data_IF_300127488903
#
_entry.id   IF_300127488903
#
_cell.length_a   1.000
_cell.length_b   1.000
_cell.length_c   1.000
_cell.angle_alpha   90.00
_cell.angle_beta   90.00
_cell.angle_gamma   90.00
#
_symmetry.space_group_name_H-M   'P 1'
#
loop_
_entity.id
_entity.type
_entity.pdbx_description
1 polymer ?
#
# COMPACT_ATOMS: atom_id res chain seq x y z
N UNK A 1 -16.90 -22.25 -2.30
CA UNK A 1 -15.91 -22.11 -1.68
C UNK A 1 -15.21 -21.54 -2.60
N UNK A 2 -14.50 -20.07 -1.93
CA UNK A 2 -13.92 -19.52 -2.73
C UNK A 2 -12.12 -19.45 -3.02
N UNK A 3 -11.73 -20.07 -4.30
CA UNK A 3 -10.47 -20.79 -4.54
C UNK A 3 -9.82 -19.26 -3.57
N UNK A 4 -8.70 -19.49 -3.15
CA UNK A 4 -7.37 -18.93 -2.45
C UNK A 4 -6.79 -18.68 -3.93
N UNK A 5 -6.37 -18.05 -4.47
CA UNK A 5 -5.76 -17.81 -5.45
C UNK A 5 -3.90 -17.44 -4.91
N UNK A 6 -3.73 -17.94 -4.57
CA UNK A 6 -2.21 -17.62 -4.04
C UNK A 6 -1.58 -16.78 -4.68
N UNK A 7 -0.65 -15.66 -3.92
CA UNK A 7 -0.35 -14.64 -4.21
C UNK A 7 0.98 -15.07 -5.57
N UNK A 8 1.20 -16.17 -5.34
CA UNK A 8 2.41 -16.85 -5.92
C UNK A 8 1.75 -16.54 -8.07
N UNK A 9 0.33 -17.16 -7.65
CA UNK A 9 -0.72 -17.56 -8.88
C UNK A 9 -0.61 -16.30 -9.58
N UNK A 10 -0.63 -14.92 -8.95
CA UNK A 10 -0.90 -13.50 -9.51
C UNK A 10 0.73 -13.01 -10.05
N UNK A 11 1.25 -13.67 -9.56
CA UNK A 11 2.99 -12.76 -9.26
C UNK A 11 3.84 -13.62 -10.59
N UNK A 12 3.04 -14.95 -11.32
CA UNK A 12 4.22 -15.31 -12.00
C UNK A 12 4.30 -14.71 -13.50
N UNK A 13 3.68 -13.58 -13.98
CA UNK A 13 4.01 -12.79 -15.47
C UNK A 13 4.63 -11.55 -14.65
N UNK A 14 6.02 -11.37 -15.19
CA UNK A 14 6.87 -10.22 -14.85
C UNK A 14 6.23 -9.26 -14.54
N UNK A 15 5.68 -8.65 -15.37
CA UNK A 15 5.05 -7.42 -16.23
C UNK A 15 4.02 -7.56 -14.81
N UNK A 16 3.04 -8.24 -14.56
CA UNK A 16 1.71 -7.85 -13.78
C UNK A 16 2.46 -7.68 -12.41
N UNK A 17 3.54 -8.61 -12.11
CA UNK A 17 4.44 -8.47 -10.97
C UNK A 17 5.16 -7.33 -10.80
N UNK A 18 5.82 -6.53 -12.02
CA UNK A 18 6.00 -5.09 -12.05
C UNK A 18 5.20 -4.19 -11.03
N UNK A 19 3.80 -3.94 -12.16
CA UNK A 19 2.99 -3.22 -12.23
C UNK A 19 2.09 -3.43 -10.23
N UNK A 20 1.72 -4.36 -10.14
CA UNK A 20 1.27 -4.66 -8.96
C UNK A 20 2.10 -4.37 -8.04
N UNK A 21 3.55 -4.44 -7.57
CA UNK A 21 4.33 -4.15 -6.78
C UNK A 21 4.33 -2.52 -6.74
N UNK A 22 4.03 -1.75 -7.63
CA UNK A 22 4.14 -0.21 -7.35
C UNK A 22 2.60 0.09 -7.06
N UNK A 23 1.63 -0.70 -7.00
CA UNK A 23 0.12 -0.44 -7.25
C UNK A 23 0.27 -0.33 -5.00
N UNK A 24 1.03 -1.14 -4.58
CA UNK A 24 0.84 -0.54 -3.07
C UNK A 24 1.27 0.80 -2.55
N UNK A 25 2.04 1.29 -3.04
CA UNK A 25 2.59 2.91 -2.56
C UNK A 25 1.75 3.67 -3.94
N UNK A 26 0.13 3.31 -3.90
CA UNK A 26 -0.58 4.15 -4.68
C UNK A 26 -1.86 4.04 -3.89
N UNK A 27 -2.00 4.03 -2.33
CA UNK A 27 -2.98 3.73 -1.41
C UNK A 27 -3.05 5.09 -1.04
N UNK A 28 -2.10 5.97 -1.02
CA UNK A 28 -2.17 7.40 -0.58
C UNK A 28 -1.25 8.33 -0.98
N UNK A 29 -1.36 9.41 -1.46
CA UNK A 29 -0.66 10.69 -2.06
C UNK A 29 0.11 10.73 -1.27
N UNK A 30 1.83 10.89 -1.19
CA UNK A 30 2.89 11.32 -0.21
C UNK A 30 3.59 11.57 -1.45
N UNK A 31 4.14 13.00 -0.76
CA UNK A 31 5.81 13.84 -1.31
C UNK A 31 6.35 12.90 -1.40
N UNK A 32 7.63 13.05 -2.46
CA UNK A 32 8.88 12.73 -2.37
C UNK A 32 9.13 11.10 -2.10
N UNK A 33 8.08 10.15 -2.29
CA UNK A 33 8.54 8.84 -2.54
C UNK A 33 9.48 8.57 -3.37
N UNK A 34 10.34 7.48 -2.56
CA UNK A 34 11.36 6.84 -3.31
C UNK A 34 11.26 5.77 -4.02
N UNK A 35 11.77 5.74 -5.40
CA UNK A 35 10.97 4.81 -6.23
C UNK A 35 11.44 3.38 -5.93
N UNK A 36 10.48 2.38 -5.62
CA UNK A 36 10.96 1.02 -4.95
C UNK A 36 12.13 0.18 -5.30
N UNK A 37 12.08 0.37 -7.35
CA UNK A 37 13.28 -0.78 -7.96
C UNK A 37 14.51 -0.06 -6.83
N UNK A 38 15.14 1.20 -6.81
CA UNK A 38 16.02 1.73 -6.46
C UNK A 38 16.07 1.40 -5.22
N UNK A 39 15.45 1.21 -4.32
CA UNK A 39 15.57 1.51 -2.55
C UNK A 39 16.07 -0.12 -2.44
N UNK A 40 15.07 -1.23 -3.51
CA UNK A 40 15.30 -2.61 -2.97
C UNK A 40 16.75 -2.99 -3.79
N UNK A 41 17.28 -2.61 -4.95
CA UNK A 41 18.44 -2.86 -5.44
C UNK A 41 19.64 -2.48 -4.39
N UNK A 42 19.31 -1.37 -3.76
CA UNK A 42 20.36 -0.50 -2.11
C UNK A 42 20.43 -1.61 -1.09
N UNK A 43 18.93 -1.95 -0.55
CA UNK A 43 18.82 -2.83 0.34
C UNK A 43 19.89 -4.55 0.09
N UNK A 44 19.69 -4.92 -1.56
CA UNK A 44 20.61 -5.69 -1.69
C UNK A 44 21.87 -5.90 -1.78
N UNK A 45 22.39 -4.69 -2.00
CA UNK A 45 23.63 -4.47 -2.06
C UNK A 45 24.36 -4.22 -1.28
N UNK A 46 23.78 -3.67 0.08
CA UNK A 46 24.21 -3.00 1.73
C UNK A 46 23.72 -3.62 2.72
N UNK A 47 22.77 -5.08 2.44
CA UNK A 47 22.27 -5.68 3.58
C UNK A 47 22.39 -7.00 3.51
N UNK A 48 22.32 -8.18 4.59
CA UNK A 48 22.31 -9.70 4.47
C UNK A 48 20.22 -9.82 4.83
N UNK A 49 20.16 -10.91 4.14
CA UNK A 49 18.87 -11.15 5.10
C UNK A 49 19.07 -11.27 6.87
N UNK A 50 18.07 -10.93 7.41
CA UNK A 50 18.01 -10.84 9.12
C UNK A 50 18.30 -9.83 9.62
N UNK A 51 19.38 -8.69 8.55
CA UNK A 51 19.73 -7.81 8.98
C UNK A 51 18.50 -6.98 9.70
N UNK A 52 18.74 -5.97 10.57
CA UNK A 52 18.47 -4.91 10.92
C UNK A 52 18.39 -3.54 10.35
N UNK A 53 17.78 -2.95 10.12
CA UNK A 53 17.97 -1.54 8.84
C UNK A 53 17.10 -0.96 9.56
N UNK A 54 17.33 0.92 9.31
CA UNK A 54 17.05 1.58 9.96
C UNK A 54 16.64 2.76 8.98
N UNK A 55 15.19 3.10 9.46
CA UNK A 55 15.05 4.16 8.40
C UNK A 55 14.18 5.77 9.31
N UNK A 56 14.84 6.27 9.94
CA UNK A 56 14.67 7.24 10.52
C UNK A 56 13.80 8.65 9.90
N UNK A 57 13.42 8.85 8.54
CA UNK A 57 12.71 9.49 7.94
C UNK A 57 11.61 8.96 6.99
N UNK A 58 10.96 8.01 7.19
CA UNK A 58 10.10 6.98 6.57
C UNK A 58 9.13 7.43 5.32
N UNK A 59 8.65 8.59 5.72
CA UNK A 59 7.47 9.19 4.72
C UNK A 59 7.01 7.86 4.96
N UNK A 60 6.27 7.56 2.97
CA UNK A 60 5.69 6.53 2.60
C UNK A 60 5.69 5.39 3.18
N UNK A 61 6.92 5.35 3.78
CA UNK A 61 7.05 3.36 4.25
C UNK A 61 7.60 2.56 3.38
N UNK A 62 8.26 3.03 1.65
CA UNK A 62 8.86 2.39 1.09
C UNK A 62 10.02 1.60 1.13
N UNK A 63 11.08 2.55 1.84
CA UNK A 63 12.23 1.45 1.86
C UNK A 63 11.59 0.33 3.16
N UNK A 64 10.75 0.63 3.90
CA UNK A 64 10.87 -0.20 5.01
C UNK A 64 10.04 -1.62 4.35
N UNK A 65 9.02 -1.15 3.83
CA UNK A 65 8.13 -1.86 2.86
C UNK A 65 9.39 -3.07 1.86
N UNK A 66 10.03 -2.45 1.17
CA UNK A 66 11.38 -3.03 0.62
C UNK A 66 12.25 -3.98 1.10
N UNK A 67 12.55 -3.35 2.31
CA UNK A 67 12.81 -4.09 3.42
C UNK A 67 12.70 -5.55 3.79
N UNK A 68 11.40 -5.30 4.68
CA UNK A 68 10.46 -6.55 4.65
C UNK A 68 10.37 -7.73 3.52
N UNK A 69 10.35 -7.02 2.57
CA UNK A 69 9.97 -7.71 1.31
C UNK A 69 11.21 -9.08 0.88
N UNK A 70 12.29 -8.05 1.27
CA UNK A 70 13.46 -8.73 1.05
C UNK A 70 14.25 -9.60 2.07
N UNK A 71 12.86 -10.13 3.00
CA UNK A 71 14.04 -10.20 4.33
C UNK A 71 14.48 -9.92 5.48
N UNK A 72 14.93 -8.28 5.26
CA UNK A 72 14.99 -7.39 6.67
C UNK A 72 14.22 -7.46 7.60
N UNK A 73 14.94 -6.90 8.62
CA UNK A 73 14.23 -6.39 9.85
C UNK A 73 14.13 -4.92 9.65
N UNK A 74 13.18 -3.84 10.38
CA UNK A 74 13.28 -2.94 10.22
C UNK A 74 13.09 -2.06 11.14
N UNK A 75 13.54 -0.91 11.72
CA UNK A 75 12.89 0.11 12.86
C UNK A 75 12.88 1.49 11.56
N UNK A 76 11.15 2.10 11.28
CA UNK A 76 10.87 2.89 10.59
C UNK A 76 10.13 3.81 11.82
N UNK A 77 10.74 4.87 11.19
CA UNK A 77 9.96 6.71 11.95
C UNK A 77 10.34 7.56 10.91
N UNK A 78 8.54 8.60 11.07
CA UNK A 78 8.91 9.81 11.05
C UNK A 78 8.32 11.24 12.08
N UNK A 79 8.94 11.88 11.71
CA UNK A 79 8.18 13.29 12.59
C UNK A 79 6.87 13.33 12.46
N UNK A 80 6.31 13.13 11.00
CA UNK A 80 4.98 13.16 10.90
C UNK A 80 3.95 11.93 11.07
N UNK A 81 2.88 12.31 11.96
CA UNK A 81 2.47 11.09 12.88
C UNK A 81 1.60 10.30 11.43
N UNK A 82 1.76 11.14 10.37
CA UNK A 82 0.63 10.45 9.33
C UNK A 82 1.47 9.83 8.42
N UNK A 83 2.79 10.28 8.62
CA UNK A 83 3.99 8.79 7.85
C UNK A 83 4.25 7.52 8.33
N UNK A 84 3.91 7.85 9.41
CA UNK A 84 3.94 6.71 11.07
C UNK A 84 2.81 5.62 10.42
N UNK A 85 1.57 6.15 10.37
CA UNK A 85 0.37 5.76 10.30
C UNK A 85 0.42 5.12 8.50
N UNK A 86 0.45 5.44 7.66
CA UNK A 86 0.80 5.07 6.61
C UNK A 86 1.65 3.78 6.64
N UNK A 87 2.36 4.06 6.96
CA UNK A 87 3.83 2.92 6.86
C UNK A 87 3.20 1.32 8.03
N UNK A 88 2.50 1.85 9.00
CA UNK A 88 1.88 0.99 9.98
C UNK A 88 0.70 0.35 8.74
N UNK A 89 -0.13 0.97 8.12
CA UNK A 89 -1.09 0.50 7.22
C UNK A 89 -0.44 -0.08 5.96
N UNK A 90 0.62 -0.20 5.77
CA UNK A 90 1.34 -0.42 4.31
C UNK A 90 1.65 -2.16 4.59
N UNK A 91 2.92 -2.02 6.37
CA UNK A 91 3.55 -3.40 6.54
C UNK A 91 2.49 -4.34 7.60
N UNK A 92 0.72 -4.12 7.75
CA UNK A 92 -0.23 -4.93 8.21
C UNK A 92 -0.27 -5.93 7.26
N UNK A 93 0.04 -7.14 8.08
CA UNK A 93 -0.02 -8.69 8.00
C UNK A 93 -1.18 -9.45 8.04
N UNK A 94 -1.77 -8.84 9.10
CA UNK A 94 -3.31 -8.99 9.43
C UNK A 94 -4.36 -8.40 9.06
N UNK A 95 -4.62 -8.32 7.90
CA UNK A 95 -5.89 -7.72 7.45
C UNK A 95 -7.12 -8.56 6.69
N UNK A 96 -8.01 -8.10 7.89
CA UNK A 96 -9.38 -9.12 7.71
C UNK A 96 -10.28 -8.17 6.46
N UNK A 97 -10.04 -9.16 5.66
CA UNK A 97 -10.39 -9.23 4.21
C UNK A 97 -12.11 -9.05 3.79
N UNK A 98 -12.90 -10.11 5.00
CA UNK A 98 -14.09 -10.02 4.63
C UNK A 98 -14.52 -8.68 5.48
N UNK A 99 -14.25 -8.09 6.73
CA UNK A 99 -14.01 -6.77 7.02
C UNK A 99 -13.68 -5.72 6.39
N UNK A 100 -12.78 -5.62 5.41
CA UNK A 100 -12.65 -4.77 4.27
C UNK A 100 -13.84 -4.86 3.29
N UNK A 101 -14.10 -5.90 3.26
CA UNK A 101 -15.13 -5.81 1.61
C UNK A 101 -16.55 -5.75 2.35
N UNK A 102 -16.61 -5.62 3.53
CA UNK A 102 -17.89 -5.22 4.26
C UNK A 102 -18.11 -3.61 4.11
N UNK A 103 -17.02 -2.89 4.68
CA UNK A 103 -16.56 -1.81 4.71
C UNK A 103 -16.70 -0.74 3.43
N UNK A 104 -15.97 -1.70 2.40
CA UNK A 104 -16.01 -0.86 1.18
C UNK A 104 -17.32 -1.31 0.71
N UNK A 105 -18.13 -2.15 0.82
CA UNK A 105 -19.49 -1.72 0.34
C UNK A 105 -20.61 -0.64 0.67
N UNK A 106 -20.45 -0.10 1.98
CA UNK A 106 -20.73 0.48 3.17
C UNK A 106 -20.54 2.21 2.42
N UNK A 107 -19.05 2.75 1.81
CA UNK A 107 -18.46 3.68 1.45
C UNK A 107 -19.20 3.75 0.40
N UNK A 108 -18.86 2.83 -0.75
CA UNK A 108 -19.22 2.87 -1.95
C UNK A 108 -21.13 3.20 -2.12
N UNK A 109 -21.68 2.66 -1.40
CA UNK A 109 -23.18 2.75 -1.45
C UNK A 109 -23.32 4.21 -0.64
N UNK A 110 -22.89 5.05 -0.25
CA UNK A 110 -22.58 5.94 0.07
C UNK A 110 -21.98 7.44 -0.79
N UNK A 111 -21.31 7.30 -1.69
CA UNK A 111 -20.59 7.51 -2.68
C UNK A 111 -21.93 7.46 -3.69
N UNK A 112 -22.19 5.91 -4.19
CA UNK A 112 -23.07 6.54 -5.23
C UNK A 112 -24.50 7.39 -4.74
N UNK A 113 -24.82 6.95 -3.62
CA UNK A 113 -25.74 8.46 -2.99
C UNK A 113 -25.54 9.43 -3.62
N UNK A 114 -24.32 9.97 -3.04
CA UNK A 114 -24.09 11.61 -3.11
C UNK A 114 -23.83 11.88 -4.76
N UNK A 115 -23.41 11.05 -5.57
CA UNK A 115 -23.31 11.24 -6.92
C UNK A 115 -23.96 11.30 -7.29
N UNK A 116 -25.42 10.54 -7.63
CA UNK A 116 -26.81 11.02 -7.55
C UNK A 116 -27.75 11.90 -7.47
N UNK A 117 -26.87 12.06 -6.08
CA UNK A 117 -27.66 13.78 -5.34
C UNK A 117 -27.26 14.71 -6.65
N UNK A 118 -25.98 14.63 -6.40
CA UNK A 118 -25.09 15.77 -7.12
C UNK A 118 -25.55 15.91 -9.15
N UNK A 119 -25.48 14.71 -9.33
CA UNK A 119 -26.39 14.82 -10.96
C UNK A 119 -27.88 15.38 -11.02
N UNK A 120 -28.61 14.82 -10.10
CA UNK A 120 -29.99 15.59 -9.77
C UNK A 120 -29.97 16.95 -10.19
N UNK A 121 -28.88 17.47 -9.21
CA UNK A 121 -28.77 18.78 -8.89
C UNK A 121 -28.49 19.64 -10.14
N UNK A 122 -27.56 18.84 -10.59
CA UNK A 122 -26.94 19.57 -12.07
C UNK A 122 -28.03 19.61 -13.20
N UNK A 123 -28.66 18.37 -13.41
CA UNK A 123 -29.82 18.22 -14.44
C UNK A 123 -30.84 19.11 -14.44
N UNK A 124 -31.72 19.15 -12.72
CA UNK A 124 -32.86 19.83 -12.92
C UNK A 124 -32.62 21.26 -12.72
N UNK A 125 -31.61 21.87 -12.96
CA UNK A 125 -31.29 23.51 -12.87
C UNK A 125 -31.50 24.15 -11.79
N UNK A 126 -31.45 24.12 -10.15
CA UNK A 126 -31.46 25.54 -9.14
C UNK A 126 -29.73 26.09 -9.18
#
# INVERSE_FOLDING_TARGET
>A
MRMERKLSDILDNKNVKEEFLNKKYMMHKYWGKKPAKELRKIIKEYSKEGDLLLDPFSGYGSFASEAVLENRNVISNDLNPVSNFITECLLEENVDVDKLQSYYGIVLKKCQKIRKNYTNIILNGK
#
